data_IF_941335955105
#
_entry.id   IF_941335955105
#
_cell.length_a   1.000
_cell.length_b   1.000
_cell.length_c   1.000
_cell.angle_alpha   90.00
_cell.angle_beta   90.00
_cell.angle_gamma   90.00
#
_symmetry.space_group_name_H-M   'P 1'
#
loop_
_entity.id
_entity.type
_entity.pdbx_description
1 polymer ?
#
# COMPACT_ATOMS: atom_id res chain seq x y z
N UNK A 1 -13.86 5.89 3.75
CA UNK A 1 -12.98 4.95 3.57
C UNK A 1 -12.95 3.63 4.56
N UNK A 2 -12.73 4.00 5.39
CA UNK A 2 -12.87 3.07 6.52
C UNK A 2 -13.72 1.80 6.88
N UNK A 3 -14.90 1.88 6.19
CA UNK A 3 -16.01 0.98 5.86
C UNK A 3 -15.67 -0.06 4.81
N UNK A 4 -15.02 0.28 3.96
CA UNK A 4 -14.66 -0.12 2.45
C UNK A 4 -13.26 -0.98 2.21
N UNK A 5 -12.71 -0.96 3.40
CA UNK A 5 -11.44 -2.26 3.66
C UNK A 5 -11.69 -2.94 4.93
N UNK A 6 -12.96 -2.79 5.37
CA UNK A 6 -13.29 -4.08 6.48
C UNK A 6 -14.50 -4.92 5.27
N UNK A 7 -15.35 -3.83 4.52
CA UNK A 7 -15.91 -4.83 4.15
C UNK A 7 -15.37 -5.74 2.93
N UNK A 8 -14.53 -5.68 2.45
CA UNK A 8 -13.41 -6.32 1.87
C UNK A 8 -13.37 -7.91 2.71
N UNK A 9 -12.78 -7.50 3.82
CA UNK A 9 -12.00 -8.58 4.31
C UNK A 9 -13.37 -9.85 4.81
N UNK A 10 -14.75 -9.43 5.49
CA UNK A 10 -15.56 -10.05 5.47
C UNK A 10 -16.42 -11.09 4.32
N UNK A 11 -15.91 -10.52 3.07
CA UNK A 11 -16.63 -11.74 1.79
C UNK A 11 -15.20 -12.24 0.93
N UNK A 12 -14.01 -13.15 1.75
CA UNK A 12 -12.80 -13.66 1.52
C UNK A 12 -13.14 -14.07 -0.02
N UNK A 13 -14.02 -14.64 -0.25
CA UNK A 13 -14.43 -15.65 -1.18
C UNK A 13 -14.72 -14.95 -2.40
N UNK A 14 -15.30 -13.96 -2.85
CA UNK A 14 -15.80 -12.84 -3.51
C UNK A 14 -14.76 -11.73 -3.63
N UNK A 15 -14.37 -11.03 -2.70
CA UNK A 15 -12.82 -10.32 -3.10
C UNK A 15 -11.70 -11.17 -3.17
N UNK A 16 -11.37 -11.98 -3.38
CA UNK A 16 -9.79 -12.86 -3.73
C UNK A 16 -10.11 -13.65 -4.66
N UNK A 17 -11.33 -14.14 -4.99
CA UNK A 17 -12.07 -14.40 -6.70
C UNK A 17 -11.44 -13.53 -7.33
N UNK A 18 -11.83 -11.83 -6.88
CA UNK A 18 -12.08 -10.88 -7.66
C UNK A 18 -10.75 -10.16 -8.57
N UNK A 19 -9.56 -10.43 -7.46
CA UNK A 19 -8.42 -9.92 -7.06
C UNK A 19 -7.20 -11.16 -7.90
N UNK A 20 -7.77 -12.18 -7.93
CA UNK A 20 -7.39 -13.15 -8.79
C UNK A 20 -7.66 -13.30 -10.35
N UNK A 21 -9.03 -13.17 -10.57
CA UNK A 21 -9.70 -13.17 -11.96
C UNK A 21 -10.01 -12.06 -12.67
N UNK A 22 -10.15 -11.01 -12.38
CA UNK A 22 -10.08 -9.10 -12.94
C UNK A 22 -10.01 -8.21 -12.60
N UNK A 23 -9.16 -7.78 -10.83
CA UNK A 23 -8.77 -6.45 -10.80
C UNK A 23 -7.62 -5.33 -11.93
N UNK A 24 -7.13 -6.73 -12.38
CA UNK A 24 -5.98 -5.77 -13.76
C UNK A 24 -7.08 -5.26 -14.98
N UNK A 25 -7.99 -6.37 -14.94
CA UNK A 25 -8.86 -6.07 -16.29
C UNK A 25 -9.94 -4.69 -16.22
N UNK A 26 -10.27 -4.63 -14.47
CA UNK A 26 -11.21 -3.66 -14.54
C UNK A 26 -10.45 -1.80 -14.53
N UNK A 27 -9.31 -2.39 -14.61
CA UNK A 27 -8.18 -1.02 -14.64
C UNK A 27 -7.65 -1.03 -16.05
N UNK A 28 -7.78 -2.22 -16.80
CA UNK A 28 -7.48 -1.92 -18.32
C UNK A 28 -8.37 -1.23 -18.97
N UNK A 29 -9.57 -0.74 -18.95
CA UNK A 29 -10.62 0.17 -19.31
C UNK A 29 -9.99 1.48 -18.85
N UNK A 30 -9.93 1.53 -17.42
CA UNK A 30 -9.50 2.81 -16.97
C UNK A 30 -7.91 3.09 -17.88
N UNK A 31 -7.46 2.82 -17.90
CA UNK A 31 -5.64 2.41 -18.30
C UNK A 31 -5.92 3.50 -19.65
N UNK A 32 -6.75 2.93 -21.08
CA UNK A 32 -7.29 3.89 -22.01
C UNK A 32 -8.16 5.23 -21.36
N UNK A 33 -8.94 5.45 -20.45
CA UNK A 33 -8.63 6.58 -20.54
C UNK A 33 -7.77 7.59 -19.63
N UNK A 34 -7.08 7.40 -18.75
CA UNK A 34 -5.75 7.33 -18.06
C UNK A 34 -4.58 7.87 -19.20
N UNK A 35 -4.13 7.03 -20.19
CA UNK A 35 -3.49 7.07 -21.44
C UNK A 35 -3.87 8.91 -22.00
N UNK A 36 -5.31 9.12 -22.18
CA UNK A 36 -5.69 10.50 -22.73
C UNK A 36 -5.52 11.02 -21.74
N UNK A 37 -5.30 11.53 -20.42
CA UNK A 37 -5.57 12.48 -19.58
C UNK A 37 -4.40 12.30 -18.75
N UNK A 38 -3.50 11.39 -18.83
CA UNK A 38 -2.01 11.71 -18.11
C UNK A 38 -1.34 12.00 -18.65
N UNK A 39 0.29 12.84 -18.45
CA UNK A 39 1.18 12.89 -19.41
C UNK A 39 2.18 11.79 -18.93
N UNK A 40 2.90 10.94 -19.84
CA UNK A 40 3.52 9.93 -19.56
C UNK A 40 4.48 9.57 -18.38
N UNK A 41 4.84 10.36 -17.79
CA UNK A 41 5.25 10.07 -16.93
C UNK A 41 4.57 9.89 -15.69
N UNK A 42 3.53 10.10 -15.40
CA UNK A 42 2.42 9.62 -14.50
C UNK A 42 1.97 8.75 -14.60
N UNK A 43 1.72 8.44 -15.59
CA UNK A 43 1.00 6.84 -16.17
C UNK A 43 2.06 5.99 -16.00
N UNK A 44 3.50 6.31 -15.95
CA UNK A 44 4.20 4.92 -15.87
C UNK A 44 4.33 4.83 -14.06
N UNK A 45 4.39 5.71 -13.43
CA UNK A 45 3.72 5.63 -12.01
C UNK A 45 2.82 4.98 -11.72
N UNK A 46 1.81 5.79 -12.29
CA UNK A 46 0.27 5.15 -11.88
C UNK A 46 0.65 3.36 -12.22
N UNK A 47 0.48 3.24 -13.24
CA UNK A 47 0.48 1.58 -13.34
C UNK A 47 1.88 0.99 -12.56
N UNK A 48 2.96 1.75 -12.16
CA UNK A 48 3.76 0.80 -10.86
C UNK A 48 2.88 0.66 -9.65
N UNK A 49 2.42 2.03 -8.99
CA UNK A 49 1.84 1.99 -8.07
C UNK A 49 0.55 0.78 -8.12
N UNK A 50 -0.33 0.48 -9.15
CA UNK A 50 -1.25 -0.38 -9.58
C UNK A 50 -0.84 -1.34 -9.44
N UNK A 51 0.35 -2.03 -9.85
CA UNK A 51 1.10 -3.30 -9.94
C UNK A 51 1.95 -3.52 -8.62
N UNK A 52 2.17 -2.71 -7.94
CA UNK A 52 2.08 -3.17 -6.82
C UNK A 52 1.58 -3.47 -5.42
N UNK A 53 0.01 -2.67 -5.48
CA UNK A 53 -0.46 -3.27 -5.19
C UNK A 53 -1.69 -4.24 -5.16
N UNK A 54 -1.75 -4.59 -6.65
CA UNK A 54 -1.79 -5.95 -7.33
C UNK A 54 -1.26 -7.31 -6.20
N UNK A 55 0.14 -6.78 -6.22
CA UNK A 55 0.75 -7.55 -6.10
C UNK A 55 0.35 -8.28 -4.39
N UNK A 56 0.17 -7.09 -3.04
CA UNK A 56 0.12 -7.00 -1.88
C UNK A 56 -1.47 -7.55 -1.82
N UNK A 57 -2.38 -7.24 -2.74
CA UNK A 57 -3.53 -7.84 -2.98
C UNK A 57 -3.75 -9.18 -2.57
N UNK A 58 -2.79 -9.91 -4.00
CA UNK A 58 -2.36 -11.30 -3.98
C UNK A 58 -2.23 -11.90 -2.76
N UNK A 59 -1.00 -11.10 -2.65
CA UNK A 59 -0.58 -11.75 -1.42
C UNK A 59 -1.09 -12.28 0.31
N UNK A 60 -2.10 -11.26 0.21
CA UNK A 60 -2.94 -11.46 1.28
C UNK A 60 -4.22 -12.41 1.40
N UNK A 61 -4.53 -12.05 -0.44
CA UNK A 61 -5.46 -13.26 -0.47
C UNK A 61 -4.78 -15.03 -0.57
N UNK A 62 -3.63 -15.08 -0.36
CA UNK A 62 -3.08 -16.22 -0.15
C UNK A 62 -2.22 -16.64 1.56
N UNK A 63 -2.68 -15.55 2.00
CA UNK A 63 -1.86 -15.27 3.74
C UNK A 63 -2.96 -16.24 4.78
N UNK A 64 -2.83 -16.84 5.27
CA UNK A 64 -3.32 -17.86 6.60
C UNK A 64 -3.87 -16.66 7.42
N UNK A 65 -5.42 -16.87 7.69
CA UNK A 65 -6.47 -16.60 8.33
C UNK A 65 -5.66 -15.45 9.79
N UNK A 66 -4.66 -16.07 10.35
CA UNK A 66 -4.12 -15.89 11.68
C UNK A 66 -3.04 -14.88 10.84
N UNK A 67 -2.65 -14.56 9.88
CA UNK A 67 -1.70 -13.53 9.46
C UNK A 67 -2.69 -12.56 9.33
N UNK A 68 -4.03 -12.53 8.42
CA UNK A 68 -4.66 -11.50 8.27
C UNK A 68 -5.07 -10.46 9.36
N UNK A 69 -5.42 -11.85 10.58
CA UNK A 69 -5.61 -11.01 11.66
C UNK A 69 -4.67 -10.09 12.23
N UNK A 70 -3.48 -10.27 12.17
CA UNK A 70 -2.61 -9.54 12.85
C UNK A 70 -2.76 -8.07 11.69
N UNK A 71 -2.60 -8.27 10.72
CA UNK A 71 -2.73 -6.87 9.82
C UNK A 71 -3.79 -6.04 10.32
N UNK A 72 -4.84 -6.67 10.46
CA UNK A 72 -6.16 -5.74 11.05
C UNK A 72 -6.33 -5.67 12.74
N UNK A 73 -5.25 -6.26 13.58
CA UNK A 73 -4.91 -5.18 14.85
C UNK A 73 -5.15 -4.37 15.01
N UNK A 74 -6.05 -3.31 16.29
CA UNK A 74 -5.98 -2.12 16.48
C UNK A 74 -5.17 -1.29 16.62
N UNK A 75 -3.76 -2.00 17.15
CA UNK A 75 -2.49 -0.88 17.38
C UNK A 75 -1.58 -1.05 15.77
N UNK A 76 -1.81 -1.69 14.76
CA UNK A 76 -1.58 -1.78 13.40
C UNK A 76 -2.10 -0.61 12.58
N UNK A 77 -3.44 -0.78 12.92
CA UNK A 77 -3.93 0.50 12.75
C UNK A 77 -3.99 2.02 13.18
N UNK A 78 -3.52 2.10 14.29
CA UNK A 78 -3.39 3.35 14.80
C UNK A 78 -1.58 3.52 14.88
N UNK A 79 -0.98 2.51 14.43
CA UNK A 79 0.60 2.97 13.72
C UNK A 79 0.44 3.54 12.32
N UNK A 80 -0.44 3.11 11.78
CA UNK A 80 -0.14 3.51 10.16
C UNK A 80 -1.42 4.61 9.92
N UNK A 81 -2.13 5.16 10.73
CA UNK A 81 -2.63 6.35 11.07
C UNK A 81 -1.76 7.77 11.40
N UNK A 82 -0.61 7.52 11.89
CA UNK A 82 0.34 8.17 12.69
C UNK A 82 -0.16 9.04 13.69
N UNK A 83 -0.14 9.16 15.15
CA UNK A 83 -0.25 9.92 15.83
C UNK A 83 0.52 11.33 15.26
N UNK A 84 -0.14 12.31 15.40
CA UNK A 84 0.92 13.60 15.49
C UNK A 84 2.48 13.49 15.24
N UNK A 85 2.72 13.35 14.17
CA UNK A 85 4.69 12.79 14.44
C UNK A 85 5.27 12.91 13.13
N UNK A 86 6.17 14.03 13.60
CA UNK A 86 7.09 15.00 12.79
C UNK A 86 7.95 13.91 11.15
N UNK A 87 7.57 12.63 11.16
CA UNK A 87 8.08 11.06 10.94
C UNK A 87 6.92 11.95 9.39
N UNK A 88 5.94 11.68 9.53
CA UNK A 88 4.34 11.50 8.56
C UNK A 88 4.66 12.67 7.53
N UNK A 89 4.55 14.01 8.57
CA UNK A 89 4.53 15.40 8.29
C UNK A 89 5.36 15.42 7.06
N UNK A 90 6.69 15.01 6.96
CA UNK A 90 7.73 14.60 5.70
C UNK A 90 7.12 13.92 4.42
N UNK A 91 6.71 13.10 4.68
CA UNK A 91 5.85 12.32 3.57
C UNK A 91 4.61 12.95 3.02
N UNK A 92 3.53 13.81 3.66
CA UNK A 92 2.82 14.33 3.26
C UNK A 92 3.23 15.45 2.57
N UNK A 93 4.13 15.86 2.87
CA UNK A 93 5.05 17.48 1.80
C UNK A 93 5.00 16.34 0.56
N UNK A 94 5.96 15.70 0.68
CA UNK A 94 6.26 14.89 -0.53
C UNK A 94 5.20 14.07 -1.34
N UNK A 95 4.24 13.64 -0.59
CA UNK A 95 2.99 13.59 -1.31
C UNK A 95 2.00 14.57 -1.85
N UNK A 96 2.11 15.82 -1.37
CA UNK A 96 1.71 16.80 -1.68
C UNK A 96 2.61 17.42 -3.23
N UNK A 97 4.18 17.45 -3.16
CA UNK A 97 4.64 17.34 -3.86
C UNK A 97 4.86 17.32 -5.31
N UNK A 98 3.62 15.74 -5.35
CA UNK A 98 3.70 14.76 -6.51
C UNK A 98 2.18 15.69 -7.41
N UNK A 99 1.33 15.87 -6.35
CA UNK A 99 0.58 16.28 -6.91
C UNK A 99 0.43 17.39 -7.74
N UNK A 100 1.70 17.99 -7.40
CA UNK A 100 2.03 19.70 -8.04
C UNK A 100 3.07 19.12 -8.91
N UNK A 101 3.75 18.08 -9.06
CA UNK A 101 4.86 18.09 -10.05
C UNK A 101 4.83 16.35 -10.69
N UNK A 102 5.09 16.46 -11.56
CA UNK A 102 5.41 14.95 -12.40
C UNK A 102 6.42 14.13 -11.86
N UNK A 103 5.73 13.28 -10.53
CA UNK A 103 7.05 12.43 -9.93
C UNK A 103 7.17 10.98 -10.89
N UNK A 104 8.63 10.56 -10.21
CA UNK A 104 9.31 9.15 -10.81
C UNK A 104 8.47 8.23 -10.07
N UNK A 105 9.06 6.74 -10.78
CA UNK A 105 9.16 5.49 -9.86
C UNK A 105 10.38 6.00 -8.77
N UNK A 106 11.38 6.52 -8.91
CA UNK A 106 12.21 6.73 -7.62
C UNK A 106 11.83 7.72 -6.59
N UNK A 107 11.09 8.66 -6.61
CA UNK A 107 10.62 9.24 -6.12
C UNK A 107 9.74 8.74 -4.60
N UNK A 108 8.24 8.35 -5.49
CA UNK A 108 7.90 7.33 -5.37
C UNK A 108 8.18 6.22 -4.17
N UNK A 109 9.76 5.52 -4.91
CA UNK A 109 10.65 4.57 -3.35
C UNK A 109 11.19 4.80 -2.44
N UNK A 110 11.41 5.98 -2.63
CA UNK A 110 12.10 7.54 -2.03
C UNK A 110 10.86 7.42 -0.79
N UNK A 111 10.11 7.62 -0.89
CA UNK A 111 8.58 8.12 0.34
C UNK A 111 8.44 6.73 0.95
N UNK A 112 8.29 5.88 0.31
CA UNK A 112 8.07 4.17 0.64
C UNK A 112 9.21 3.94 1.43
N UNK A 113 10.59 4.17 1.28
CA UNK A 113 10.96 3.88 2.58
C UNK A 113 11.40 4.86 3.28
N UNK A 114 11.13 6.26 3.02
CA UNK A 114 10.44 7.09 4.22
C UNK A 114 9.80 6.72 5.31
N UNK A 115 8.47 5.94 4.35
CA UNK A 115 7.27 5.81 5.23
C UNK A 115 7.63 4.35 5.86
N UNK A 116 8.53 3.35 5.75
CA UNK A 116 9.13 2.18 6.34
C UNK A 116 9.34 2.66 7.66
N UNK A 117 10.41 3.91 7.51
CA UNK A 117 11.30 3.90 9.15
C UNK A 117 10.43 4.50 9.76
N UNK A 118 9.50 5.71 9.49
CA UNK A 118 7.80 5.82 10.17
C UNK A 118 7.50 4.99 10.59
N UNK A 119 6.92 4.40 10.08
CA UNK A 119 5.81 3.16 10.51
C UNK A 119 6.61 2.10 11.40
N UNK A 120 7.73 1.80 11.23
CA UNK A 120 8.98 1.05 12.29
C UNK A 120 8.72 1.54 13.39
N UNK A 121 9.01 3.27 13.81
CA UNK A 121 9.31 3.53 14.95
C UNK A 121 7.56 3.52 15.89
N UNK A 122 6.42 3.99 14.90
CA UNK A 122 5.12 4.09 15.33
C UNK A 122 4.69 2.38 15.81
N UNK A 123 5.32 1.33 14.92
CA UNK A 123 4.48 -0.23 15.51
C UNK A 123 5.66 -0.29 16.37
N UNK A 124 6.65 0.00 16.52
CA UNK A 124 7.21 -0.10 18.32
C UNK A 124 6.88 0.24 19.15
N UNK A 125 6.27 1.50 18.93
CA UNK A 125 5.12 2.04 20.00
C UNK A 125 3.95 1.55 20.05
N UNK A 126 3.37 1.25 19.53
CA UNK A 126 1.97 1.00 19.39
C UNK A 126 1.60 -0.96 19.45
N UNK A 127 2.59 -1.61 19.24
CA UNK A 127 2.30 -2.81 18.93
C UNK A 127 3.39 -3.64 19.27
N UNK A 128 3.17 -4.17 21.10
CA UNK A 128 4.04 -5.02 21.31
C UNK A 128 4.64 -6.63 21.05
N UNK A 129 3.73 -6.91 20.04
CA UNK A 129 4.00 -8.28 19.31
C UNK A 129 4.76 -8.23 18.14
N UNK A 130 6.13 -8.75 18.51
CA UNK A 130 7.27 -8.98 17.46
C UNK A 130 5.96 -10.00 15.91
N UNK A 131 5.37 -10.74 16.51
CA UNK A 131 4.32 -11.77 15.13
C UNK A 131 3.33 -10.62 14.49
N UNK A 132 3.27 -9.61 14.76
CA UNK A 132 2.44 -8.56 14.46
C UNK A 132 3.26 -7.82 13.09
N UNK A 133 4.62 -6.82 14.23
CA UNK A 133 5.32 -6.24 13.26
C UNK A 133 5.83 -7.04 12.24
N UNK A 134 6.33 -8.20 12.46
CA UNK A 134 6.91 -9.13 11.38
C UNK A 134 5.76 -9.22 10.43
N UNK A 135 4.96 -9.29 10.38
CA UNK A 135 3.50 -9.63 9.43
C UNK A 135 3.41 -8.57 8.87
N UNK A 136 3.51 -7.42 9.35
CA UNK A 136 3.23 -6.11 8.62
C UNK A 136 4.32 -5.93 8.04
N UNK A 137 5.56 -6.19 8.10
CA UNK A 137 6.62 -6.02 7.31
C UNK A 137 6.90 -6.95 6.69
N UNK A 138 6.38 -8.34 6.04
CA UNK A 138 6.25 -9.15 5.26
C UNK A 138 5.10 -8.89 4.18
N UNK A 139 3.87 -8.33 4.57
CA UNK A 139 3.48 -7.55 3.67
C UNK A 139 3.53 -6.32 2.96
N UNK A 140 4.59 -5.46 3.59
CA UNK A 140 4.88 -4.43 3.21
C UNK A 140 5.89 -4.24 2.17
N UNK A 141 7.09 -5.03 2.12
CA UNK A 141 7.93 -5.27 1.50
C UNK A 141 7.79 -6.24 0.35
N UNK A 142 6.31 -7.15 0.33
CA UNK A 142 5.82 -7.09 -0.97
C UNK A 142 5.33 -6.21 -1.46
N UNK A 143 4.85 -4.93 -1.05
CA UNK A 143 4.01 -4.22 -1.52
C UNK A 143 4.87 -3.14 -2.71
N UNK A 144 6.45 -3.01 -1.52
CA UNK A 144 7.40 -2.39 -2.04
C UNK A 144 8.36 -2.96 -3.15
N UNK A 145 8.48 -4.21 -2.86
CA UNK A 145 8.72 -5.09 -3.98
C UNK A 145 9.57 -4.64 -5.31
N UNK A 146 8.94 -3.79 -6.38
CA UNK A 146 9.24 -3.16 -7.23
C UNK A 146 10.15 -2.32 -6.68
N UNK A 147 10.47 -1.30 -5.69
CA UNK A 147 10.97 -0.85 -5.61
C UNK A 147 12.86 -0.90 -5.27
N UNK A 148 13.52 -2.25 -5.20
CA UNK A 148 14.77 -3.07 -4.70
C UNK A 148 15.18 -2.18 -6.37
N UNK A 149 14.71 -2.37 -7.21
CA UNK A 149 15.23 -2.42 -8.69
C UNK A 149 15.16 -0.83 -9.16
N UNK A 150 14.34 -0.26 -8.83
CA UNK A 150 15.01 1.24 -8.75
C UNK A 150 15.95 2.40 -8.42
#
# INVERSE_FOLDING_TARGET
MHRLLLFCILDEITFCSYVKSGLRDCFNSTNALLEKCLPVKSKNVFLFMLDSTINLLKAVCAASAAEVIELVQPCVIDAIRGSDNMCYDSIEIDLLSFELNSSTKSDICKTLHSYRTCIDLELDRECSSAITTRTFFKFYDIWTSKCINQ
#
